data_IF_081163534489
#
_entry.id   IF_081163534489
#
_cell.length_a   1.000
_cell.length_b   1.000
_cell.length_c   1.000
_cell.angle_alpha   90.00
_cell.angle_beta   90.00
_cell.angle_gamma   90.00
#
_symmetry.space_group_name_H-M   'P 1'
#
loop_
_entity.id
_entity.type
_entity.pdbx_description
1 polymer ?
#
# COMPACT_ATOMS: atom_id res chain seq x y z
N UNK A 1 4.84 24.25 -16.43
CA UNK A 1 3.85 24.12 -15.32
C UNK A 1 3.02 23.21 -15.84
N UNK A 2 2.33 22.32 -14.44
CA UNK A 2 1.72 21.20 -13.98
C UNK A 2 0.40 21.35 -14.37
N UNK A 3 -0.52 21.00 -15.35
CA UNK A 3 -1.82 21.11 -15.90
C UNK A 3 -2.48 20.27 -15.04
N UNK A 4 -3.49 21.21 -13.60
CA UNK A 4 -4.23 19.95 -12.49
C UNK A 4 -5.62 20.24 -13.18
N UNK A 5 -6.50 18.88 -12.82
CA UNK A 5 -7.75 19.11 -13.38
C UNK A 5 -8.21 18.77 -11.76
N UNK A 6 -9.63 19.22 -10.94
CA UNK A 6 -9.96 18.79 -10.07
C UNK A 6 -11.25 18.04 -10.51
N UNK A 7 -11.26 16.62 -9.53
CA UNK A 7 -12.91 16.25 -10.09
C UNK A 7 -13.04 16.35 -8.64
N UNK A 8 -13.82 16.31 -8.21
CA UNK A 8 -14.88 16.09 -6.77
C UNK A 8 -16.43 16.70 -6.86
N UNK A 9 -17.13 16.14 -6.33
CA UNK A 9 -18.82 16.11 -6.38
C UNK A 9 -19.00 17.99 -5.55
N UNK A 10 -18.33 17.73 -4.13
CA UNK A 10 -18.26 18.90 -3.22
C UNK A 10 -17.74 20.11 -4.01
N UNK A 11 -18.55 21.19 -4.14
CA UNK A 11 -18.11 22.69 -4.46
C UNK A 11 -17.14 23.22 -3.27
N UNK A 12 -17.13 23.10 -1.84
CA UNK A 12 -16.13 23.17 -0.70
C UNK A 12 -14.93 22.37 -1.41
N UNK A 13 -14.79 21.43 -1.41
CA UNK A 13 -13.13 20.57 -2.17
C UNK A 13 -12.74 20.89 -2.75
N UNK A 14 -13.88 21.34 -4.33
CA UNK A 14 -13.77 21.77 -5.04
C UNK A 14 -12.56 22.99 -4.81
N UNK A 15 -13.41 23.92 -4.10
CA UNK A 15 -12.86 25.19 -4.50
C UNK A 15 -11.24 25.35 -3.40
N UNK A 16 -11.43 24.10 -2.17
CA UNK A 16 -9.89 23.98 -2.00
C UNK A 16 -9.00 23.41 -2.04
N UNK A 17 -8.92 22.18 -3.02
CA UNK A 17 -8.01 21.74 -4.29
C UNK A 17 -7.83 23.16 -5.57
N UNK A 18 -8.70 23.93 -5.53
CA UNK A 18 -8.29 24.62 -6.48
C UNK A 18 -7.37 26.12 -6.31
N UNK A 19 -7.72 26.04 -5.26
CA UNK A 19 -6.86 27.10 -3.64
C UNK A 19 -6.03 26.95 -3.53
N UNK A 20 -5.59 25.15 -3.23
CA UNK A 20 -4.14 24.55 -3.16
C UNK A 20 -3.30 24.28 -4.51
N UNK A 21 -3.63 24.47 -5.82
CA UNK A 21 -3.51 24.57 -6.90
C UNK A 21 -2.78 25.63 -7.81
N UNK A 22 -3.90 26.65 -7.24
CA UNK A 22 -3.39 28.35 -7.10
C UNK A 22 -2.30 29.12 -6.39
N UNK A 23 -2.25 28.28 -5.54
CA UNK A 23 -1.16 29.08 -4.63
C UNK A 23 0.24 28.06 -4.98
N UNK A 24 0.02 27.43 -5.49
CA UNK A 24 1.66 27.15 -6.42
C UNK A 24 1.96 27.51 -7.59
N UNK A 25 3.38 28.06 -7.64
CA UNK A 25 4.19 28.26 -8.95
C UNK A 25 4.30 27.90 -10.04
N UNK A 26 4.45 26.17 -10.04
CA UNK A 26 4.78 25.65 -10.98
C UNK A 26 3.62 24.49 -11.39
N UNK A 27 2.44 24.88 -11.00
CA UNK A 27 1.43 24.49 -11.29
C UNK A 27 0.13 25.53 -11.84
N UNK A 28 -0.64 24.63 -12.89
CA UNK A 28 -2.36 25.70 -13.31
C UNK A 28 -3.00 24.90 -12.97
N UNK A 29 -4.38 25.74 -12.50
CA UNK A 29 -5.44 24.43 -12.53
C UNK A 29 -6.09 25.09 -13.84
N UNK A 30 -6.45 24.08 -14.64
CA UNK A 30 -6.83 24.11 -15.99
C UNK A 30 -8.30 23.79 -16.11
N UNK A 31 -9.10 22.95 -15.36
CA UNK A 31 -10.80 22.57 -15.12
C UNK A 31 -10.82 22.27 -13.86
N UNK A 32 -11.75 22.18 -13.40
CA UNK A 32 -12.68 21.74 -12.56
C UNK A 32 -14.10 21.29 -13.06
N UNK A 33 -13.73 20.18 -12.26
CA UNK A 33 -15.18 18.88 -12.68
C UNK A 33 -16.08 18.38 -11.91
N UNK A 34 -17.41 18.42 -11.62
CA UNK A 34 -18.09 17.79 -10.44
C UNK A 34 -18.66 16.42 -10.68
N UNK A 35 -18.52 16.10 -11.65
CA UNK A 35 -19.09 14.41 -12.05
C UNK A 35 -18.11 13.84 -12.94
N UNK A 36 -17.75 13.13 -13.08
CA UNK A 36 -16.82 11.77 -14.43
C UNK A 36 -17.50 12.66 -16.02
N UNK A 37 -18.86 12.96 -15.94
CA UNK A 37 -19.40 13.92 -17.39
C UNK A 37 -18.57 14.36 -17.74
N UNK A 38 -18.41 15.26 -17.27
CA UNK A 38 -17.68 16.82 -16.97
C UNK A 38 -16.18 16.88 -17.12
N UNK A 39 -15.96 16.11 -16.49
CA UNK A 39 -14.82 15.34 -16.36
C UNK A 39 -13.88 14.86 -17.85
N UNK A 40 -14.48 13.82 -18.55
CA UNK A 40 -14.15 13.82 -19.88
C UNK A 40 -14.11 14.86 -20.74
N UNK A 41 -15.39 15.49 -21.07
CA UNK A 41 -15.06 16.96 -21.57
C UNK A 41 -13.94 17.31 -21.14
N UNK A 42 -13.78 17.88 -19.80
CA UNK A 42 -12.21 18.84 -19.62
C UNK A 42 -11.20 18.18 -20.02
N UNK A 43 -11.07 16.91 -19.89
CA UNK A 43 -9.61 16.40 -20.25
C UNK A 43 -9.40 16.30 -21.52
N UNK A 44 -10.58 16.17 -22.46
CA UNK A 44 -10.54 16.11 -23.64
C UNK A 44 -9.77 17.62 -24.23
N UNK A 45 -10.63 18.92 -23.99
CA UNK A 45 -10.83 20.44 -23.78
C UNK A 45 -8.71 20.78 -23.29
N UNK A 46 -8.64 20.70 -22.47
CA UNK A 46 -7.60 21.07 -21.61
C UNK A 46 -6.17 20.09 -21.76
N UNK A 47 -6.55 19.11 -21.76
CA UNK A 47 -5.10 18.15 -21.31
C UNK A 47 -4.35 17.95 -20.89
N UNK A 48 -4.87 17.55 -19.23
CA UNK A 48 -4.50 17.98 -18.09
C UNK A 48 -2.93 16.64 -17.68
N UNK A 49 -1.96 17.27 -16.93
CA UNK A 49 -0.79 16.52 -16.73
C UNK A 49 -1.31 15.45 -15.80
N UNK A 50 -2.30 15.95 -14.54
CA UNK A 50 -2.52 15.45 -13.71
C UNK A 50 -3.89 15.33 -12.99
N UNK A 51 -4.79 14.44 -12.58
CA UNK A 51 -6.18 14.47 -12.10
C UNK A 51 -6.12 14.52 -10.44
N UNK A 52 -6.58 15.25 -9.52
CA UNK A 52 -7.29 14.87 -8.36
C UNK A 52 -8.75 14.07 -8.66
N UNK A 53 -9.03 13.41 -7.96
CA UNK A 53 -10.32 12.29 -8.48
C UNK A 53 -11.08 12.29 -6.97
N UNK A 54 -12.12 12.47 -6.61
CA UNK A 54 -12.68 11.94 -5.92
C UNK A 54 -13.08 10.45 -5.77
N UNK A 55 -13.22 10.21 -5.19
CA UNK A 55 -14.03 8.20 -4.61
C UNK A 55 -15.05 8.47 -4.65
N UNK A 56 -15.84 9.11 -4.17
CA UNK A 56 -17.01 9.20 -3.62
C UNK A 56 -18.41 10.07 -4.22
N UNK A 57 -18.67 9.64 -5.65
CA UNK A 57 -19.18 10.44 -6.76
C UNK A 57 -20.76 10.29 -6.80
N UNK A 58 -21.88 10.63 -6.61
CA UNK A 58 -23.22 10.37 -7.33
C UNK A 58 -23.07 9.75 -8.65
N UNK A 59 -24.12 8.91 -8.98
CA UNK A 59 -24.00 8.62 -10.42
C UNK A 59 -23.45 7.63 -11.07
N UNK A 60 -21.83 7.82 -11.08
CA UNK A 60 -20.59 7.33 -11.19
C UNK A 60 -19.43 7.41 -10.42
N UNK A 61 -19.53 6.37 -9.34
CA UNK A 61 -17.93 6.18 -8.02
C UNK A 61 -16.92 6.54 -8.98
N UNK A 62 -15.93 6.98 -8.81
CA UNK A 62 -14.13 7.45 -9.09
C UNK A 62 -13.40 6.16 -9.70
N UNK A 63 -13.92 4.86 -9.01
CA UNK A 63 -13.26 3.66 -9.69
C UNK A 63 -13.44 3.41 -10.97
N UNK A 64 -15.36 3.56 -11.40
CA UNK A 64 -15.47 3.51 -12.40
C UNK A 64 -14.86 4.02 -13.65
N UNK A 65 -15.31 5.38 -12.95
CA UNK A 65 -14.34 6.80 -14.31
C UNK A 65 -13.28 5.89 -14.34
N UNK A 66 -12.17 6.11 -13.00
CA UNK A 66 -10.74 5.87 -12.86
C UNK A 66 -10.52 4.34 -13.94
N UNK A 67 -11.17 3.29 -13.30
CA UNK A 67 -11.21 1.94 -14.91
C UNK A 67 -11.27 2.48 -15.99
N UNK A 68 -12.40 3.53 -16.79
CA UNK A 68 -12.56 3.56 -18.31
C UNK A 68 -11.12 4.37 -18.37
N UNK A 69 -11.05 5.38 -17.81
CA UNK A 69 -9.90 6.18 -18.12
C UNK A 69 -8.45 5.68 -18.24
N UNK A 70 -8.24 5.00 -17.14
CA UNK A 70 -7.28 3.83 -17.76
C UNK A 70 -7.17 3.00 -18.60
N UNK A 71 -8.02 2.72 -19.12
CA UNK A 71 -8.27 1.58 -20.40
C UNK A 71 -8.44 2.68 -22.04
N UNK A 72 -8.77 3.75 -21.89
CA UNK A 72 -9.19 4.66 -23.06
C UNK A 72 -7.86 5.51 -23.36
N UNK A 73 -7.58 6.15 -22.19
CA UNK A 73 -6.57 7.56 -22.19
C UNK A 73 -5.59 7.43 -20.84
N UNK A 74 -4.89 6.45 -20.37
CA UNK A 74 -4.22 6.67 -19.12
C UNK A 74 -3.86 8.04 -18.77
N UNK A 75 -3.99 8.59 -17.57
CA UNK A 75 -3.56 9.83 -17.08
C UNK A 75 -3.01 9.43 -15.77
N UNK A 76 -1.93 10.11 -15.30
CA UNK A 76 -2.61 10.00 -13.27
C UNK A 76 -3.09 10.82 -13.10
N UNK A 77 -3.51 9.84 -11.99
CA UNK A 77 -4.79 10.32 -11.08
C UNK A 77 -4.36 10.16 -9.61
N UNK A 78 -4.16 11.06 -9.14
CA UNK A 78 -4.37 11.15 -7.00
C UNK A 78 -5.32 10.99 -6.52
N UNK A 79 -6.15 9.77 -6.58
CA UNK A 79 -7.46 9.69 -5.63
C UNK A 79 -7.70 10.63 -4.08
N UNK A 80 -8.60 11.16 -3.87
CA UNK A 80 -9.04 12.17 -3.00
C UNK A 80 -10.20 11.07 -2.26
N UNK A 81 -10.16 10.41 -0.88
CA UNK A 81 -10.53 9.19 -0.41
C UNK A 81 -11.06 10.47 1.24
N UNK A 82 -12.29 9.83 1.57
CA UNK A 82 -12.81 9.59 3.28
C UNK A 82 -11.63 8.66 4.00
N UNK A 83 -11.73 9.18 4.99
CA UNK A 83 -10.92 7.92 6.21
C UNK A 83 -11.63 6.64 6.65
N UNK A 84 -13.00 6.93 6.32
CA UNK A 84 -13.75 5.36 6.53
C UNK A 84 -12.68 3.96 5.94
N UNK A 85 -13.14 2.86 7.06
CA UNK A 85 -12.90 1.66 6.14
C UNK A 85 -12.93 1.42 4.95
N UNK A 86 -14.40 1.52 4.58
CA UNK A 86 -14.80 1.34 3.35
C UNK A 86 -14.48 2.22 2.41
N UNK A 87 -13.82 3.47 2.52
CA UNK A 87 -13.20 4.72 1.80
C UNK A 87 -11.64 4.32 1.57
N UNK A 88 -10.74 3.23 2.47
CA UNK A 88 -9.77 2.52 2.56
C UNK A 88 -10.07 1.58 1.60
N UNK A 89 -10.60 0.34 1.69
CA UNK A 89 -10.75 -0.36 0.54
C UNK A 89 -10.94 -0.07 -0.57
N UNK A 90 -11.92 0.88 -0.77
CA UNK A 90 -12.03 1.19 -2.41
C UNK A 90 -10.46 2.19 -2.83
N UNK A 91 -9.96 2.52 -1.90
CA UNK A 91 -8.74 3.73 -2.54
C UNK A 91 -7.93 2.65 -2.69
N UNK A 92 -7.73 1.78 -2.01
CA UNK A 92 -6.98 0.46 -2.30
C UNK A 92 -6.94 -0.26 -3.40
N UNK A 93 -8.24 -0.25 -3.75
CA UNK A 93 -8.68 -0.79 -5.11
C UNK A 93 -8.16 0.18 -6.41
N UNK A 94 -8.35 1.02 -5.92
CA UNK A 94 -8.25 2.22 -7.21
C UNK A 94 -6.35 2.34 -7.29
N UNK A 95 -5.74 2.51 -6.35
CA UNK A 95 -4.24 2.18 -6.55
C UNK A 95 -3.80 0.68 -7.96
N UNK A 96 -4.76 -0.49 -7.21
CA UNK A 96 -4.76 -1.54 -8.64
C UNK A 96 -4.95 -1.27 -9.72
N UNK A 97 -5.98 -0.26 -9.78
CA UNK A 97 -6.53 -0.07 -11.35
C UNK A 97 -5.52 1.44 -11.91
N UNK A 98 -4.37 1.23 -10.94
CA UNK A 98 -3.38 2.38 -11.72
C UNK A 98 -3.66 3.69 -11.45
N UNK A 99 -4.39 4.32 -10.18
CA UNK A 99 -4.27 5.34 -9.81
C UNK A 99 -2.54 5.65 -9.00
N UNK A 100 -1.93 6.78 -9.29
CA UNK A 100 -0.47 6.52 -9.14
C UNK A 100 -0.44 6.99 -7.18
N UNK A 101 -1.25 7.60 -6.31
CA UNK A 101 -1.58 7.89 -5.21
C UNK A 101 -2.60 8.33 -4.66
N UNK A 102 -3.01 8.49 -3.08
CA UNK A 102 -4.31 9.19 -2.82
C UNK A 102 -3.66 9.85 -1.52
N UNK A 103 -4.82 10.83 -1.27
CA UNK A 103 -4.65 11.47 0.15
C UNK A 103 -6.06 11.20 0.56
N UNK A 104 -5.68 11.48 2.28
CA UNK A 104 -6.91 11.14 2.97
C UNK A 104 -7.28 12.28 3.24
N UNK A 105 -8.75 12.51 2.67
CA UNK A 105 -9.61 14.11 3.43
C UNK A 105 -9.92 13.76 5.07
N UNK A 106 -9.20 15.02 5.59
CA UNK A 106 -8.70 15.31 7.16
C UNK A 106 -10.76 15.62 7.44
N UNK A 107 -10.79 15.04 8.30
CA UNK A 107 -12.21 15.27 9.63
C UNK A 107 -12.86 16.80 9.26
N UNK A 108 -11.71 17.79 9.60
CA UNK A 108 -12.41 19.31 9.50
C UNK A 108 -11.14 20.12 8.84
N UNK A 109 -12.17 21.23 8.63
CA UNK A 109 -11.40 21.97 7.47
C UNK A 109 -9.75 22.55 8.15
N UNK A 110 -9.58 22.70 9.33
CA UNK A 110 -8.22 23.49 9.93
C UNK A 110 -7.53 22.37 9.38
N UNK A 111 -7.54 21.16 9.30
CA UNK A 111 -6.83 19.97 9.29
C UNK A 111 -6.72 19.78 7.44
N UNK A 112 -7.68 20.24 6.69
CA UNK A 112 -7.30 20.69 5.64
C UNK A 112 -6.71 21.51 4.93
N UNK A 113 -6.07 22.46 5.58
CA UNK A 113 -5.23 23.94 5.59
C UNK A 113 -3.90 23.45 5.62
N UNK A 114 -4.12 23.02 6.79
CA UNK A 114 -2.80 22.35 7.19
C UNK A 114 -1.86 21.48 6.52
N UNK A 115 -2.79 20.32 5.41
CA UNK A 115 -2.46 19.41 4.55
C UNK A 115 -2.04 20.11 2.99
N UNK A 116 -2.38 21.56 2.91
CA UNK A 116 -2.06 21.93 1.82
C UNK A 116 -0.78 21.68 0.82
N UNK A 117 0.40 21.56 1.43
CA UNK A 117 1.82 21.46 1.29
C UNK A 117 1.66 19.94 0.86
N UNK A 118 1.39 19.11 1.61
CA UNK A 118 1.02 17.39 1.29
C UNK A 118 0.42 17.12 -0.16
N UNK A 119 -0.72 17.82 0.05
CA UNK A 119 -1.12 18.05 -1.63
C UNK A 119 -1.00 18.24 -2.56
N UNK A 120 -0.05 19.07 -2.50
CA UNK A 120 0.59 20.19 -3.46
C UNK A 120 1.58 19.05 -3.85
N UNK A 121 2.78 18.17 -2.74
CA UNK A 121 3.54 17.39 -2.91
C UNK A 121 3.35 16.24 -3.70
N UNK A 122 2.21 15.94 -3.49
CA UNK A 122 1.16 14.56 -4.13
C UNK A 122 0.88 14.72 -5.20
N UNK A 123 0.00 16.08 -5.49
CA UNK A 123 -0.64 16.11 -7.48
C UNK A 123 1.40 16.41 -7.98
N UNK A 124 2.28 16.86 -7.41
CA UNK A 124 3.95 16.60 -8.14
C UNK A 124 4.48 15.40 -8.51
N UNK A 125 4.25 14.64 -7.27
CA UNK A 125 4.85 13.16 -7.51
C UNK A 125 3.72 12.44 -8.79
N UNK A 126 2.32 12.60 -8.58
CA UNK A 126 1.66 12.15 -9.39
C UNK A 126 1.88 12.52 -10.98
N UNK A 127 1.99 13.98 -11.00
CA UNK A 127 2.37 14.07 -12.85
C UNK A 127 3.76 13.67 -13.25
N UNK A 128 4.90 13.31 -12.26
CA UNK A 128 5.69 13.17 -12.58
C UNK A 128 5.94 11.50 -12.82
N UNK A 129 4.83 10.50 -12.38
CA UNK A 129 4.50 9.23 -12.27
C UNK A 129 4.54 8.57 -13.78
N UNK A 130 5.29 7.83 -14.09
CA UNK A 130 4.82 6.96 -15.81
C UNK A 130 3.95 6.12 -15.97
N UNK A 131 2.37 6.37 -15.97
CA UNK A 131 1.12 5.28 -15.98
C UNK A 131 1.77 4.72 -17.10
N UNK A 132 1.91 3.69 -17.23
CA UNK A 132 1.51 2.10 -18.37
C UNK A 132 -0.02 1.94 -18.33
N UNK A 133 -0.11 1.98 -19.53
CA UNK A 133 -1.26 0.79 -19.93
C UNK A 133 -1.44 -0.61 -19.24
N UNK A 134 -2.16 -0.69 -18.54
CA UNK A 134 -2.19 -1.91 -17.78
C UNK A 134 -3.79 -2.53 -18.55
N UNK A 135 -2.67 -3.22 -19.38
CA UNK A 135 -3.40 -4.49 -20.18
C UNK A 135 -4.20 -5.12 -19.38
N UNK A 136 -5.64 -5.19 -18.94
CA UNK A 136 -6.64 -5.91 -17.88
C UNK A 136 -6.38 -7.45 -18.11
N UNK A 137 -5.34 -7.86 -17.62
CA UNK A 137 -5.38 -9.39 -17.36
C UNK A 137 -6.44 -9.71 -16.86
N UNK A 138 -7.25 -10.39 -17.71
CA UNK A 138 -8.60 -10.73 -17.78
C UNK A 138 -8.46 -11.73 -16.99
N UNK A 139 -8.54 -12.28 -15.39
CA UNK A 139 -8.39 -13.78 -14.87
C UNK A 139 -9.30 -14.46 -15.31
N UNK A 140 -9.39 -15.42 -15.68
CA UNK A 140 -10.23 -16.29 -16.54
C UNK A 140 -11.00 -16.44 -15.52
N UNK A 141 -12.71 -16.12 -15.80
CA UNK A 141 -13.87 -16.01 -15.16
C UNK A 141 -13.94 -17.73 -14.80
N UNK A 142 -14.14 -17.67 -13.80
CA UNK A 142 -14.89 -19.01 -13.05
C UNK A 142 -15.83 -19.19 -14.01
N UNK A 143 -16.25 -20.09 -14.91
CA UNK A 143 -17.22 -20.04 -15.49
C UNK A 143 -18.85 -20.59 -14.76
N UNK A 144 -19.78 -19.59 -14.32
CA UNK A 144 -21.08 -20.03 -14.02
C UNK A 144 -21.74 -20.89 -15.40
N UNK A 145 -21.65 -22.67 -14.74
CA UNK A 145 -22.41 -23.40 -15.46
C UNK A 145 -23.36 -22.34 -15.22
N UNK A 146 -24.70 -23.07 -16.18
CA UNK A 146 -25.95 -22.97 -16.22
C UNK A 146 -26.23 -23.91 -15.37
N UNK A 147 -27.00 -24.43 -14.29
CA UNK A 147 -27.53 -25.14 -13.23
C UNK A 147 -28.54 -25.34 -14.50
N UNK A 148 -28.74 -26.45 -15.30
CA UNK A 148 -29.95 -27.18 -15.67
C UNK A 148 -30.73 -27.82 -14.46
N UNK A 149 -32.32 -27.18 -14.73
CA UNK A 149 -33.49 -27.89 -13.77
C UNK A 149 -33.95 -29.20 -14.60
N UNK A 150 -34.35 -30.35 -14.06
CA UNK A 150 -35.06 -31.30 -14.08
C UNK A 150 -36.18 -31.06 -13.30
N UNK A 151 -37.11 -31.08 -13.70
CA UNK A 151 -38.69 -31.09 -13.35
C UNK A 151 -39.49 -33.04 -12.72
N UNK A 152 -39.80 -33.04 -11.74
CA UNK A 152 -40.22 -33.92 -11.23
C UNK A 152 -41.00 -34.96 -11.89
N UNK A 153 -41.85 -35.82 -11.21
CA UNK A 153 -42.82 -35.14 -10.01
C UNK A 153 -42.86 -37.00 -9.02
N UNK A 154 -43.00 -36.62 -7.75
CA UNK A 154 -44.20 -38.07 -7.15
C UNK A 154 -43.85 -38.28 -5.94
N UNK A 155 -44.56 -38.19 -4.63
CA UNK A 155 -45.13 -38.38 -4.04
C UNK A 155 -44.99 -39.96 -3.42
N UNK A 156 -44.69 -40.70 -2.39
CA UNK A 156 -44.65 -41.71 -1.32
C UNK A 156 -44.23 -41.27 -0.66
N UNK A 157 -45.52 -41.41 0.44
CA UNK A 157 -45.17 -41.75 2.17
C UNK A 157 -44.47 -42.63 2.60
N UNK A 158 -44.00 -43.02 3.78
CA UNK A 158 -44.35 -43.74 4.61
C UNK A 158 -43.13 -43.45 6.03
N UNK A 159 -44.16 -43.72 7.55
CA UNK A 159 -44.02 -43.69 8.72
C UNK A 159 -42.54 -44.12 9.69
N UNK A 160 -43.16 -43.12 10.44
CA UNK A 160 -41.91 -43.41 11.30
C UNK A 160 -42.35 -44.44 12.47
N UNK A 161 -41.21 -45.37 13.27
CA UNK A 161 -41.15 -44.79 14.66
C UNK A 161 -39.82 -44.83 15.13
N UNK A 162 -40.80 -44.26 16.48
CA UNK A 162 -39.81 -43.60 17.89
C UNK A 162 -38.60 -44.40 18.04
N UNK A 163 -37.30 -43.96 18.80
CA UNK A 163 -37.13 -44.09 20.00
C UNK A 163 -35.73 -43.90 20.22
N UNK A 164 -34.98 -42.93 21.14
CA UNK A 164 -34.24 -42.88 22.22
C UNK A 164 -33.29 -43.77 22.19
N UNK A 165 -32.12 -42.55 22.45
CA UNK A 165 -30.98 -42.56 23.07
C UNK A 165 -29.89 -40.81 23.24
N UNK A 166 -29.82 -40.56 23.79
CA UNK A 166 -29.54 -39.85 24.60
C UNK A 166 -27.77 -39.88 24.11
N UNK A 167 -26.95 -38.82 24.14
CA UNK A 167 -25.66 -37.95 24.59
C UNK A 167 -24.41 -38.13 23.67
N UNK A 168 -24.05 -37.04 23.61
CA UNK A 168 -23.08 -35.74 22.91
C UNK A 168 -22.81 -35.30 22.05
N UNK A 169 -22.63 -34.25 22.02
CA UNK A 169 -21.84 -32.61 21.91
C UNK A 169 -21.01 -33.23 20.22
N UNK A 170 -21.61 -32.38 19.57
CA UNK A 170 -20.62 -32.01 18.16
C UNK A 170 -21.34 -31.21 17.06
N UNK A 171 -20.68 -29.74 17.97
CA UNK A 171 -21.26 -28.66 16.95
C UNK A 171 -20.36 -28.72 16.06
N UNK A 172 -20.71 -28.76 14.86
CA UNK A 172 -19.86 -28.52 13.53
C UNK A 172 -20.43 -27.66 12.70
N UNK A 173 -19.77 -26.46 13.00
CA UNK A 173 -19.92 -25.34 12.60
C UNK A 173 -19.12 -25.94 11.29
N UNK A 174 -19.86 -25.38 10.00
CA UNK A 174 -19.21 -25.56 8.53
C UNK A 174 -18.97 -24.44 8.59
N UNK A 175 -17.41 -24.47 9.01
CA UNK A 175 -16.15 -22.99 8.81
C UNK A 175 -15.58 -22.97 7.48
N UNK A 176 -15.51 -21.57 7.07
CA UNK A 176 -14.89 -21.36 5.85
C UNK A 176 -13.88 -21.74 5.91
N UNK A 177 -12.94 -22.55 4.86
CA UNK A 177 -11.37 -23.03 4.99
C UNK A 177 -10.65 -21.77 5.09
N UNK A 178 -10.51 -21.08 5.98
CA UNK A 178 -9.30 -19.76 5.79
C UNK A 178 -8.30 -20.74 6.16
N UNK A 179 -7.03 -20.58 5.14
CA UNK A 179 -5.98 -21.24 5.43
C UNK A 179 -5.33 -20.24 6.44
N UNK A 180 -5.23 -20.67 7.59
CA UNK A 180 -4.27 -20.53 8.81
C UNK A 180 -2.89 -20.62 8.90
N UNK A 181 -2.63 -19.31 8.23
CA UNK A 181 -0.73 -19.46 8.43
C UNK A 181 -0.36 -19.58 9.99
N UNK A 182 0.03 -20.39 10.41
CA UNK A 182 1.10 -20.41 11.61
C UNK A 182 1.99 -19.91 11.52
N UNK A 183 3.06 -19.05 11.84
CA UNK A 183 3.53 -18.30 12.26
C UNK A 183 5.18 -19.55 12.08
N UNK A 184 6.06 -19.21 11.33
CA UNK A 184 6.88 -20.44 11.19
C UNK A 184 8.16 -20.25 12.64
N UNK A 185 7.50 -20.39 13.16
CA UNK A 185 8.30 -19.98 15.08
C UNK A 185 9.91 -20.98 14.37
N UNK A 186 10.65 -20.35 14.18
CA UNK A 186 11.85 -20.63 13.93
C UNK A 186 12.77 -19.58 14.38
N UNK A 187 13.31 -19.99 15.64
CA UNK A 187 13.94 -19.15 16.74
C UNK A 187 15.33 -19.02 16.76
N UNK A 188 15.70 -18.99 15.18
CA UNK A 188 17.40 -18.82 15.52
C UNK A 188 17.69 -17.62 14.64
N UNK A 189 17.48 -16.68 15.40
CA UNK A 189 17.54 -14.73 15.34
C UNK A 189 19.43 -14.14 15.16
N UNK A 190 20.10 -14.99 15.91
CA UNK A 190 21.49 -15.29 15.56
C UNK A 190 22.15 -15.18 14.05
N UNK A 191 21.50 -15.86 13.46
CA UNK A 191 22.21 -15.75 11.92
C UNK A 191 20.99 -15.37 10.60
N UNK A 192 20.00 -14.59 11.21
CA UNK A 192 18.93 -14.57 10.24
C UNK A 192 19.16 -13.01 9.70
N UNK A 193 19.44 -12.26 9.09
CA UNK A 193 19.36 -11.19 8.28
C UNK A 193 17.86 -10.66 9.18
N UNK A 194 18.11 -9.10 8.91
CA UNK A 194 16.59 -8.20 9.44
C UNK A 194 16.23 -7.52 8.52
N UNK A 195 15.27 -7.83 7.62
CA UNK A 195 15.12 -6.51 6.07
C UNK A 195 13.88 -5.52 6.66
N UNK A 196 14.54 -3.92 6.21
CA UNK A 196 13.89 -3.15 6.40
C UNK A 196 13.14 -2.71 4.88
N UNK A 197 12.24 -2.00 4.24
CA UNK A 197 11.70 -1.76 3.58
C UNK A 197 10.66 0.00 3.53
N UNK A 198 11.46 1.00 3.32
CA UNK A 198 11.05 1.93 3.14
C UNK A 198 10.42 2.62 1.82
N UNK A 199 9.47 3.14 1.50
CA UNK A 199 8.48 3.26 0.22
C UNK A 199 7.23 4.62 0.69
N UNK A 200 6.80 5.24 -0.54
CA UNK A 200 5.84 6.10 -0.52
C UNK A 200 4.82 5.81 -2.05
N UNK A 201 4.66 7.09 -2.61
CA UNK A 201 3.97 7.15 -3.67
C UNK A 201 4.74 5.90 -4.91
N UNK A 202 3.57 5.08 -4.96
CA UNK A 202 3.41 3.66 -6.05
C UNK A 202 4.03 2.24 -4.85
N UNK A 203 4.48 2.53 -3.71
CA UNK A 203 4.57 1.66 -2.96
C UNK A 203 3.85 0.95 -2.54
N UNK A 204 2.73 1.10 -2.71
CA UNK A 204 1.54 -0.08 -2.76
C UNK A 204 1.57 -1.20 -3.46
N UNK A 205 1.58 -0.95 -4.56
CA UNK A 205 1.88 -1.51 -5.65
C UNK A 205 3.28 -2.34 -5.50
N UNK A 206 4.46 -2.26 -5.60
CA UNK A 206 5.59 -2.31 -5.13
C UNK A 206 5.85 -3.58 -3.91
N UNK A 207 5.15 -2.81 -3.09
CA UNK A 207 5.04 -3.87 -1.49
C UNK A 207 4.76 -5.09 -2.36
N UNK A 208 3.18 -4.73 -2.78
CA UNK A 208 2.07 -5.92 -3.23
C UNK A 208 3.42 -7.24 -3.92
N UNK A 209 4.14 -6.55 -5.17
CA UNK A 209 4.59 -7.33 -6.05
C UNK A 209 5.81 -8.09 -5.80
N UNK A 210 6.37 -7.57 -4.66
CA UNK A 210 7.68 -8.37 -3.73
C UNK A 210 7.00 -9.28 -2.70
N UNK A 211 6.13 -8.78 -1.84
CA UNK A 211 5.80 -9.61 -1.16
C UNK A 211 4.79 -10.92 -1.33
N UNK A 212 4.05 -10.61 -2.32
CA UNK A 212 3.35 -11.72 -2.59
C UNK A 212 4.05 -13.17 -3.53
N UNK A 213 5.41 -12.92 -3.91
CA UNK A 213 6.62 -13.45 -4.69
C UNK A 213 7.33 -14.52 -3.43
N UNK A 214 7.53 -13.94 -2.35
CA UNK A 214 8.52 -14.53 -1.18
C UNK A 214 7.39 -15.54 -0.59
N UNK A 215 8.36 -16.98 -0.50
CA UNK A 215 8.42 -17.95 0.38
C UNK A 215 7.86 -18.00 1.90
N UNK A 216 7.00 -18.60 1.84
CA UNK A 216 6.93 -18.19 3.65
C UNK A 216 8.00 -18.57 4.78
N UNK A 217 9.16 -18.87 4.68
CA UNK A 217 9.96 -19.30 5.24
C UNK A 217 11.57 -18.22 4.91
N UNK A 218 11.51 -16.79 4.87
CA UNK A 218 11.64 -15.44 4.85
C UNK A 218 11.63 -14.98 6.40
N UNK A 219 13.16 -14.48 6.58
CA UNK A 219 13.45 -13.63 7.10
C UNK A 219 12.69 -12.20 7.27
N UNK A 220 12.07 -11.95 8.80
CA UNK A 220 11.21 -11.11 9.26
C UNK A 220 11.23 -9.75 7.87
N UNK A 221 10.56 -8.93 7.96
CA UNK A 221 10.18 -7.49 7.29
C UNK A 221 9.51 -6.91 8.14
N UNK A 222 10.24 -5.11 8.18
CA UNK A 222 9.74 -4.25 8.90
C UNK A 222 9.52 -3.09 7.74
N UNK A 223 8.54 -2.97 7.80
CA UNK A 223 8.17 -2.01 6.62
C UNK A 223 7.70 -0.51 7.11
N UNK A 224 7.64 0.51 6.66
CA UNK A 224 7.44 2.23 7.03
C UNK A 224 7.28 2.43 5.32
N UNK A 225 6.04 2.69 5.28
CA UNK A 225 5.14 3.16 4.28
C UNK A 225 4.45 4.72 4.01
N UNK A 226 4.55 5.73 3.54
CA UNK A 226 3.78 6.86 4.11
C UNK A 226 2.20 6.50 3.84
N UNK A 227 1.53 6.00 4.57
CA UNK A 227 0.16 5.86 4.96
C UNK A 227 -0.58 6.49 6.10
N UNK A 228 -1.72 7.34 5.71
CA UNK A 228 -2.73 7.79 6.82
C UNK A 228 -2.55 6.88 7.84
N UNK A 229 -3.40 6.70 8.84
CA UNK A 229 -3.85 6.20 9.85
C UNK A 229 -5.03 5.63 8.51
N UNK A 230 -5.92 4.56 9.63
CA UNK A 230 -6.74 3.47 9.17
C UNK A 230 -6.99 2.84 7.67
N UNK A 231 -5.72 2.89 6.82
CA UNK A 231 -5.03 2.36 5.85
C UNK A 231 -4.09 1.75 6.08
N UNK A 232 -3.23 1.66 6.60
CA UNK A 232 -2.48 0.56 7.22
C UNK A 232 -2.84 -1.03 7.66
N UNK A 233 -3.98 -0.90 8.49
CA UNK A 233 -4.45 -2.06 8.79
C UNK A 233 -5.13 -2.98 7.78
N UNK A 234 -6.21 -1.92 6.70
CA UNK A 234 -6.88 -2.54 5.73
C UNK A 234 -5.62 -2.97 4.44
N UNK A 235 -4.48 -2.60 4.39
CA UNK A 235 -3.83 -3.07 3.89
C UNK A 235 -3.22 -4.08 3.46
N UNK A 236 -2.14 -4.18 5.25
CA UNK A 236 -1.96 -5.41 5.82
C UNK A 236 -2.51 -6.21 5.57
N UNK A 237 -3.98 -6.51 6.14
CA UNK A 237 -4.92 -7.54 5.79
C UNK A 237 -5.35 -7.76 4.51
N UNK A 238 -5.33 -7.11 3.19
CA UNK A 238 -5.40 -7.50 1.74
C UNK A 238 -4.27 -8.44 1.31
N UNK A 239 -2.35 -7.26 2.29
CA UNK A 239 -1.58 -8.48 2.22
C UNK A 239 -1.51 -9.83 2.29
N UNK A 240 -1.75 -9.83 3.31
CA UNK A 240 -2.51 -10.99 4.22
C UNK A 240 -2.90 -12.12 3.27
N UNK A 241 -3.96 -11.74 2.89
CA UNK A 241 -4.95 -12.65 1.78
C UNK A 241 -4.30 -13.01 0.59
N UNK A 242 -3.23 -12.25 0.09
CA UNK A 242 -2.46 -13.00 -1.17
C UNK A 242 -1.13 -13.12 -1.16
N UNK A 243 -0.32 -13.11 0.19
CA UNK A 243 0.95 -13.74 0.19
C UNK A 243 1.16 -14.98 1.05
N UNK A 244 1.77 -15.73 0.50
CA UNK A 244 2.59 -16.83 1.76
C UNK A 244 2.80 -16.57 3.07
N UNK A 245 3.56 -15.62 3.16
CA UNK A 245 3.91 -14.93 4.96
C UNK A 245 2.76 -14.26 4.86
N UNK A 246 2.79 -14.08 6.72
CA UNK A 246 2.21 -13.16 7.58
C UNK A 246 2.27 -12.03 7.16
N UNK A 247 1.43 -10.98 7.31
CA UNK A 247 1.20 -10.01 7.00
C UNK A 247 0.45 -8.78 8.14
N UNK A 248 0.95 -8.40 8.71
CA UNK A 248 0.12 -7.47 9.53
C UNK A 248 0.56 -6.35 10.12
N UNK A 249 -0.06 -5.13 10.43
CA UNK A 249 0.13 -3.69 11.20
C UNK A 249 1.07 -4.14 12.60
N UNK A 250 2.20 -3.25 12.48
CA UNK A 250 3.23 -3.18 13.92
C UNK A 250 2.24 -2.76 15.16
N UNK A 251 2.43 -4.02 16.12
CA UNK A 251 1.88 -3.32 17.63
C UNK A 251 3.34 -2.96 18.12
N UNK A 252 2.84 -2.18 19.27
CA UNK A 252 4.22 -1.95 20.27
C UNK A 252 4.14 -2.99 21.07
N UNK A 253 5.93 -3.54 21.77
CA UNK A 253 5.90 -4.44 22.20
C UNK A 253 5.77 -5.97 21.77
N UNK A 254 5.38 -6.19 20.47
CA UNK A 254 5.53 -7.35 19.80
C UNK A 254 7.04 -8.13 19.34
N UNK A 255 7.09 -9.26 19.80
CA UNK A 255 8.35 -9.87 19.09
C UNK A 255 8.18 -10.19 17.96
N UNK A 256 9.52 -9.88 17.01
CA UNK A 256 9.72 -10.18 15.40
C UNK A 256 9.68 -11.62 15.26
N UNK A 257 9.05 -11.94 14.16
CA UNK A 257 8.67 -13.43 13.47
C UNK A 257 9.28 -13.60 12.10
N UNK A 258 10.54 -14.64 12.07
CA UNK A 258 10.36 -14.71 10.51
C UNK A 258 9.13 -15.28 10.15
N UNK A 259 9.08 -15.45 8.46
CA UNK A 259 7.79 -15.51 7.98
C UNK A 259 6.62 -14.06 8.04
N UNK A 260 7.10 -13.34 8.68
CA UNK A 260 5.88 -12.13 8.95
C UNK A 260 6.87 -10.95 8.54
N UNK A 261 6.14 -9.71 7.94
CA UNK A 261 5.71 -8.39 7.06
C UNK A 261 5.49 -7.90 8.23
N UNK A 262 5.61 -6.65 9.00
CA UNK A 262 5.33 -5.88 9.48
C UNK A 262 5.13 -4.20 9.51
N UNK A 263 3.97 -3.71 9.35
CA UNK A 263 3.61 -2.21 8.94
C UNK A 263 3.77 -1.37 9.74
N UNK A 264 3.94 -0.65 9.70
CA UNK A 264 4.44 0.80 10.20
C UNK A 264 2.92 0.96 9.96
N UNK A 265 2.08 1.48 11.83
CA UNK A 265 0.64 2.10 11.61
C UNK A 265 0.97 3.51 11.33
N UNK A 266 -0.38 3.83 10.47
CA UNK A 266 -0.50 5.33 9.93
C UNK A 266 -0.27 6.27 11.48
N UNK A 267 0.41 7.41 11.59
CA UNK A 267 0.20 8.68 12.11
C UNK A 267 1.25 8.15 13.54
N UNK A 268 2.08 6.45 13.26
CA UNK A 268 2.84 6.28 13.98
C UNK A 268 4.37 6.30 13.69
N UNK A 269 5.48 6.30 14.31
CA UNK A 269 6.28 5.26 13.99
C UNK A 269 6.74 4.11 14.28
N UNK A 270 7.44 2.65 13.16
CA UNK A 270 8.36 2.02 13.79
C UNK A 270 8.95 1.82 14.10
N UNK A 271 9.69 1.17 15.22
CA UNK A 271 11.64 1.10 15.64
C UNK A 271 11.37 -0.45 16.11
N UNK A 272 12.90 -0.66 16.26
CA UNK A 272 13.31 -2.22 16.38
C UNK A 272 14.25 -1.63 17.58
N UNK A 273 14.23 -2.76 18.31
CA UNK A 273 15.20 -2.99 19.64
C UNK A 273 15.59 -4.34 19.75
N UNK A 274 16.87 -4.83 19.46
CA UNK A 274 17.35 -6.16 19.74
C UNK A 274 17.54 -6.39 21.16
N UNK A 275 16.82 -7.84 21.38
CA UNK A 275 16.66 -8.52 22.83
C UNK A 275 17.93 -9.65 22.62
N UNK A 276 17.46 -10.27 23.89
CA UNK A 276 18.74 -11.66 23.87
C UNK A 276 18.09 -12.44 23.74
N UNK A 277 16.72 -12.52 23.00
CA UNK A 277 16.30 -13.85 22.11
C UNK A 277 15.37 -13.28 20.98
N UNK A 278 16.01 -12.30 20.56
CA UNK A 278 15.57 -11.45 18.76
C UNK A 278 15.64 -10.03 18.91
N UNK A 279 14.10 -9.53 18.01
CA UNK A 279 14.10 -8.46 18.18
C UNK A 279 12.37 -7.98 18.80
N UNK A 280 12.47 -6.72 19.54
CA UNK A 280 11.59 -6.37 19.70
C UNK A 280 10.59 -5.21 18.69
N UNK A 281 9.90 -5.00 18.43
CA UNK A 281 9.04 -3.77 18.04
C UNK A 281 8.80 -2.66 18.65
N UNK A 282 8.89 -1.59 18.37
CA UNK A 282 8.32 -0.45 19.37
C UNK A 282 7.43 0.68 18.31
N UNK A 283 6.52 0.60 18.69
CA UNK A 283 5.27 1.75 17.67
C UNK A 283 5.52 2.94 18.78
N UNK A 284 5.65 4.25 18.55
CA UNK A 284 5.64 5.60 19.05
C UNK A 284 4.97 6.67 18.38
N UNK A 285 4.79 7.43 18.99
CA UNK A 285 3.67 8.77 18.96
C UNK A 285 4.73 10.01 18.74
N UNK A 286 5.92 9.69 18.64
CA UNK A 286 7.03 10.81 18.61
C UNK A 286 6.67 12.39 17.37
N UNK A 287 7.33 13.05 17.33
CA UNK A 287 7.09 13.92 16.44
C UNK A 287 7.50 13.03 15.01
N UNK A 288 6.66 13.88 13.75
CA UNK A 288 6.79 13.14 12.26
C UNK A 288 8.42 13.70 12.34
N UNK A 289 8.94 13.06 11.69
CA UNK A 289 10.45 13.30 10.74
C UNK A 289 10.45 13.22 9.73
N UNK A 290 11.09 14.37 8.51
CA UNK A 290 11.25 14.81 7.24
C UNK A 290 9.29 14.63 6.48
N UNK A 291 9.09 15.30 7.82
CA UNK A 291 7.29 15.77 7.69
C UNK A 291 6.58 14.22 7.23
N UNK A 292 6.82 12.99 7.80
CA UNK A 292 6.38 11.91 7.80
C UNK A 292 5.67 11.17 9.07
N UNK A 293 4.86 10.74 9.29
CA UNK A 293 4.53 9.76 10.40
C UNK A 293 3.56 8.35 10.05
N UNK A 294 4.00 7.19 9.55
CA UNK A 294 5.32 6.45 9.39
C UNK A 294 6.54 7.55 8.97
N UNK A 295 7.86 7.36 9.20
CA UNK A 295 9.02 7.92 9.00
C UNK A 295 9.79 6.39 8.39
N UNK A 296 10.66 6.70 7.01
CA UNK A 296 11.40 5.42 7.22
C UNK A 296 13.27 5.69 7.55
N UNK A 297 13.50 6.83 8.23
CA UNK A 297 14.30 7.45 8.72
C UNK A 297 14.57 6.73 10.57
N UNK A 298 13.47 6.94 10.96
CA UNK A 298 13.35 6.15 12.40
C UNK A 298 13.71 4.21 12.50
N UNK A 299 12.92 3.65 11.36
CA UNK A 299 13.14 2.51 11.24
C UNK A 299 14.44 2.22 10.80
N UNK A 300 14.75 2.99 9.43
CA UNK A 300 16.36 2.50 9.21
C UNK A 300 17.44 2.64 10.51
N UNK A 301 17.36 3.93 11.13
CA UNK A 301 18.25 4.01 12.16
C UNK A 301 18.28 3.07 12.97
N UNK A 302 16.71 2.33 13.54
CA UNK A 302 17.10 1.55 14.93
C UNK A 302 17.36 0.39 14.32
N UNK A 303 16.91 -0.49 13.12
CA UNK A 303 17.55 -1.45 12.16
C UNK A 303 19.28 -1.61 12.09
N UNK A 304 19.96 -0.18 11.84
CA UNK A 304 21.07 0.03 11.96
C UNK A 304 21.59 -0.41 13.16
N UNK A 305 21.18 -0.45 14.34
CA UNK A 305 21.87 -0.07 15.71
C UNK A 305 21.47 -1.52 16.20
N UNK A 306 20.20 -2.17 15.83
CA UNK A 306 19.65 -3.53 16.07
C UNK A 306 20.31 -4.90 15.57
N UNK A 307 20.48 -4.83 13.93
CA UNK A 307 20.88 -5.64 13.40
C UNK A 307 22.25 -5.83 12.40
N UNK A 308 22.62 -4.23 11.93
CA UNK A 308 23.93 -4.09 11.95
C UNK A 308 24.15 -4.59 10.39
N UNK A 309 25.91 -5.21 10.36
CA UNK A 309 25.82 -5.73 9.26
C UNK A 309 24.94 -6.79 8.47
N UNK A 310 23.87 -7.77 9.73
CA UNK A 310 23.08 -8.74 9.39
C UNK A 310 21.57 -7.93 8.53
N UNK A 311 21.27 -6.88 8.65
CA UNK A 311 20.38 -6.16 8.00
C UNK A 311 20.33 -6.25 6.38
N UNK A 312 19.33 -5.67 5.83
CA UNK A 312 18.78 -5.52 4.36
C UNK A 312 18.31 -4.72 4.02
N UNK A 313 18.26 -3.85 3.67
CA UNK A 313 17.32 -2.45 3.56
C UNK A 313 17.29 -1.94 1.85
N UNK A 314 16.28 -1.73 1.69
CA UNK A 314 15.89 -1.91 0.43
C UNK A 314 14.61 -0.24 0.46
N UNK A 315 14.82 0.53 -0.72
CA UNK A 315 14.25 1.74 -0.71
C UNK A 315 13.49 1.77 -1.81
N UNK A 316 12.16 1.78 -1.80
CA UNK A 316 11.00 1.49 -2.64
C UNK A 316 10.83 2.93 -3.61
N UNK A 317 9.95 3.19 -4.49
CA UNK A 317 9.23 4.07 -5.03
C UNK A 317 8.56 4.95 -4.32
N UNK A 318 8.79 6.94 -4.13
CA UNK A 318 8.80 7.44 -3.63
C UNK A 318 8.88 8.64 -3.81
N UNK A 319 8.57 9.88 -3.26
CA UNK A 319 8.23 11.15 -3.38
C UNK A 319 9.45 11.59 -2.45
N UNK A 320 10.44 12.45 -2.50
CA UNK A 320 11.25 13.30 -1.31
C UNK A 320 12.67 12.22 -1.34
N UNK A 321 12.80 12.04 0.20
CA UNK A 321 14.20 11.68 0.57
C UNK A 321 14.52 11.16 1.87
N UNK A 322 13.06 11.13 2.25
CA UNK A 322 13.07 10.28 3.80
C UNK A 322 13.40 8.79 3.80
N UNK A 323 15.00 8.36 4.65
CA UNK A 323 15.51 7.14 4.54
C UNK A 323 16.41 7.20 3.82
N UNK A 324 16.75 8.60 3.66
CA UNK A 324 18.03 8.23 2.24
C UNK A 324 19.31 7.90 3.34
N UNK A 325 19.52 9.32 4.60
CA UNK A 325 20.45 9.35 5.04
C UNK A 325 20.59 7.97 6.56
N UNK A 326 19.65 7.55 6.60
CA UNK A 326 19.14 6.64 7.51
C UNK A 326 19.47 5.45 6.74
N UNK A 327 19.50 5.20 5.61
CA UNK A 327 20.12 4.06 4.66
C UNK A 327 21.15 4.19 4.70
N UNK A 328 21.83 5.34 4.60
CA UNK A 328 23.62 5.35 4.43
C UNK A 328 23.98 4.99 5.73
N UNK A 329 23.30 5.77 7.23
CA UNK A 329 24.09 4.95 8.34
C UNK A 329 23.71 3.27 8.41
N UNK A 330 23.01 2.95 7.57
CA UNK A 330 22.92 1.52 7.91
C UNK A 330 23.68 0.81 7.18
N UNK A 331 24.04 1.16 5.37
CA UNK A 331 24.84 0.64 4.76
C UNK A 331 26.83 0.41 5.93
N UNK A 332 26.98 1.87 6.19
CA UNK A 332 27.85 1.50 7.00
C UNK A 332 28.51 1.01 7.99
N UNK A 333 26.88 0.23 8.66
CA UNK A 333 27.05 -0.93 9.64
C UNK A 333 27.44 -2.14 8.71
N UNK A 334 27.72 -1.91 7.57
CA UNK A 334 28.27 -3.22 6.67
C UNK A 334 26.91 -3.90 5.96
N UNK A 335 25.51 -3.95 6.36
CA UNK A 335 24.32 -4.35 5.72
C UNK A 335 24.26 -4.10 4.31
N UNK A 336 23.49 -5.13 3.72
CA UNK A 336 23.03 -4.77 2.74
C UNK A 336 22.09 -4.20 1.75
N UNK A 337 22.19 -2.88 1.11
CA UNK A 337 21.39 -2.04 0.82
C UNK A 337 21.21 -1.76 -1.10
N UNK A 338 19.70 -2.07 -1.43
CA UNK A 338 19.23 -1.99 -2.30
C UNK A 338 18.37 -0.90 -2.64
N UNK A 339 18.78 -0.46 -3.96
CA UNK A 339 17.47 0.59 -4.61
C UNK A 339 16.83 0.16 -5.46
N UNK A 340 15.23 0.78 -5.59
CA UNK A 340 14.97 0.09 -6.76
C UNK A 340 14.99 0.93 -8.04
N UNK A 341 14.99 0.99 -9.31
CA UNK A 341 15.69 1.32 -10.54
C UNK A 341 14.94 2.13 -11.02
N UNK A 342 15.60 3.49 -11.88
CA UNK A 342 14.23 4.36 -12.29
C UNK A 342 13.36 4.10 -13.09
N UNK A 343 13.82 2.46 -13.63
CA UNK A 343 12.48 2.65 -14.86
C UNK A 343 11.55 1.84 -14.38
N UNK A 344 11.56 0.68 -13.25
CA UNK A 344 10.39 0.68 -12.41
C UNK A 344 9.92 0.62 -11.76
N UNK A 345 10.22 1.86 -11.11
CA UNK A 345 10.02 3.31 -10.12
C UNK A 345 8.61 4.35 -10.65
N UNK A 346 7.26 3.97 -9.76
CA UNK A 346 6.62 5.44 -10.35
C UNK A 346 7.00 6.61 -10.11
N UNK A 347 7.59 6.80 -8.82
CA UNK A 347 8.24 8.34 -8.48
C UNK A 347 9.67 7.89 -8.06
N UNK A 348 10.44 8.25 -8.85
CA UNK A 348 11.89 7.80 -8.59
C UNK A 348 12.49 9.16 -8.03
N UNK A 349 11.88 9.47 -6.59
CA UNK A 349 12.78 10.29 -5.78
C UNK A 349 12.77 9.40 -4.45
N UNK A 350 12.88 9.13 -3.48
CA UNK A 350 13.62 8.30 -2.82
C UNK A 350 14.40 7.35 -3.14
N UNK A 351 14.15 6.86 -4.00
CA UNK A 351 15.73 5.44 -4.40
C UNK A 351 16.62 6.72 -5.31
N UNK A 352 16.31 7.81 -5.68
CA UNK A 352 17.10 8.71 -6.46
C UNK A 352 18.19 9.00 -4.93
N UNK A 353 17.37 10.14 -4.39
CA UNK A 353 18.01 10.62 -2.91
C UNK A 353 19.34 9.64 -2.30
N UNK A 354 18.81 8.24 -1.86
CA UNK A 354 19.22 7.12 -1.50
C UNK A 354 20.62 6.89 -2.26
N UNK A 355 20.66 6.48 -3.58
CA UNK A 355 21.27 6.33 -4.53
C UNK A 355 22.51 8.02 -4.52
N UNK A 356 22.13 9.17 -4.80
CA UNK A 356 22.97 10.38 -4.38
C UNK A 356 23.61 10.33 -2.49
N UNK A 357 23.19 10.14 -2.10
CA UNK A 357 23.81 10.11 -1.02
C UNK A 357 24.79 8.50 -0.55
N UNK A 358 24.76 7.99 -1.79
CA UNK A 358 25.91 6.96 -1.70
C UNK A 358 25.09 5.83 -1.14
N UNK A 359 24.18 5.67 -0.50
CA UNK A 359 24.05 4.69 0.38
C UNK A 359 23.10 3.12 -0.21
N UNK A 360 23.37 3.49 -1.34
CA UNK A 360 22.97 2.20 -1.98
C UNK A 360 24.04 1.08 -2.07
N UNK A 361 24.27 -0.19 -2.17
CA UNK A 361 24.63 -1.28 -3.22
C UNK A 361 24.45 -2.01 -4.41
N UNK A 362 23.28 -2.08 -4.55
CA UNK A 362 22.64 -3.01 -5.74
C UNK A 362 21.41 -1.46 -5.92
N UNK A 363 21.39 -1.78 -7.07
CA UNK A 363 19.82 -1.09 -8.06
C UNK A 363 19.34 -2.22 -8.71
N UNK A 364 18.06 -1.97 -8.38
CA UNK A 364 17.41 -3.54 -9.31
C UNK A 364 15.99 -3.16 -9.80
N UNK A 365 15.51 -3.31 -10.87
CA UNK A 365 14.00 -3.44 -11.35
C UNK A 365 13.72 -4.33 -9.88
N UNK A 366 12.00 -3.59 -9.96
CA UNK A 366 11.07 -4.33 -8.75
C UNK A 366 10.95 -5.76 -9.24
N UNK A 367 10.74 -6.13 -9.90
CA UNK A 367 10.28 -8.05 -10.45
C UNK A 367 11.92 -9.01 -10.02
N UNK A 368 12.88 -7.73 -9.73
CA UNK A 368 13.85 -9.03 -9.81
C UNK A 368 14.28 -8.78 -8.00
N UNK A 369 13.55 -7.73 -6.96
CA UNK A 369 13.37 -7.34 -5.57
C UNK A 369 13.74 -9.26 -4.61
N UNK A 370 12.50 -9.46 -5.06
CA UNK A 370 11.67 -10.42 -4.84
C UNK A 370 13.20 -11.56 -4.67
N UNK A 371 13.17 -12.25 -5.74
CA UNK A 371 14.12 -13.14 -6.00
C UNK A 371 15.70 -13.00 -5.32
N UNK A 372 15.62 -11.15 -5.57
CA UNK A 372 17.42 -11.31 -4.89
C UNK A 372 17.06 -11.31 -3.33
N UNK A 373 15.82 -10.69 -2.78
CA UNK A 373 15.31 -11.23 -1.36
C UNK A 373 15.80 -12.31 -0.61
N UNK A 374 15.21 -13.43 -1.10
CA UNK A 374 15.48 -15.25 -1.54
C UNK A 374 16.96 -15.36 -1.43
N UNK A 375 17.76 -14.88 -2.19
CA UNK A 375 19.73 -14.99 -2.43
C UNK A 375 19.65 -14.31 -0.98
N UNK A 376 19.75 -13.62 -0.73
CA UNK A 376 19.98 -12.55 0.41
C UNK A 376 19.80 -13.14 1.88
N UNK A 377 18.75 -14.14 2.08
CA UNK A 377 18.15 -14.62 2.84
C UNK A 377 18.80 -16.24 3.38
N UNK A 378 19.29 -16.85 2.13
CA UNK A 378 19.55 -18.22 2.45
C UNK A 378 21.61 -18.15 2.80
#
# INVERSE_FOLDING_TARGET
>A
MIKVLVVDDSAVMRSFLAGVVRAQNDMELVAVAADPVLAIERIRLHSPDVITLDVEMPRMNGLDFLRKLMSVRPLPVLMISSLTRDGADTTLRALELGAVDFFAKPADLSAFEASADEIADKIRAAAMAKVVRHSARVMPGSAMRPSSVPSGPSLVSRSVPDSRAVMAAGFTTSGQDGITKAPVLTANFRTHPLIAIGASTGGVEALREILQALPAAIPPILIAQHMPPGFTDTFARRLDAICQIHVKQAEDGETVYSGTAYIAPGGRHLTVARKASGYLLRVTDEAPVNRHRPSVDPLFRTVAKAAGARAIGIMLTGMGADGADAMLELRNTGAHTIAQDEASCIVFGMPKQAIAAGAVREILPLKEMAARLIALSG
#
